data_IF_569863916239
#
_entry.id   IF_569863916239
#
_cell.length_a   1.000
_cell.length_b   1.000
_cell.length_c   1.000
_cell.angle_alpha   90.00
_cell.angle_beta   90.00
_cell.angle_gamma   90.00
#
_symmetry.space_group_name_H-M   'P 1'
#
loop_
_entity.id
_entity.type
_entity.pdbx_description
1 polymer ?
#
# COMPACT_ATOMS: atom_id res chain seq x y z
N UNK A 1 11.86 -17.68 3.96
CA UNK A 1 12.17 -16.20 2.78
C UNK A 1 10.99 -16.05 2.00
N UNK A 2 10.18 -15.27 2.88
CA UNK A 2 8.87 -14.47 2.28
C UNK A 2 8.85 -14.23 0.63
N UNK A 3 7.84 -14.85 -0.19
CA UNK A 3 7.92 -14.39 -0.98
C UNK A 3 6.98 -13.68 -1.81
N UNK A 4 7.64 -12.20 -2.85
CA UNK A 4 6.77 -11.23 -2.63
C UNK A 4 5.81 -11.35 -3.91
N UNK A 5 4.86 -11.52 -4.33
CA UNK A 5 4.32 -11.48 -5.56
C UNK A 5 3.61 -10.44 -5.73
N UNK A 6 3.73 -10.07 -7.07
CA UNK A 6 3.42 -8.33 -7.63
C UNK A 6 2.33 -8.99 -9.06
N UNK A 7 1.29 -8.88 -9.33
CA UNK A 7 0.44 -9.55 -10.73
C UNK A 7 -0.32 -7.49 -10.80
N UNK A 8 0.09 -6.62 -10.34
CA UNK A 8 -0.09 -5.26 -10.39
C UNK A 8 0.52 -4.84 -11.90
N UNK A 9 -0.11 -4.76 -12.58
CA UNK A 9 0.82 -4.40 -13.99
C UNK A 9 1.41 -3.03 -14.04
N UNK A 10 0.58 -2.08 -13.35
CA UNK A 10 1.24 -0.17 -13.25
C UNK A 10 2.00 -0.65 -12.31
N UNK A 11 2.68 -1.34 -11.66
CA UNK A 11 3.28 -1.45 -10.46
C UNK A 11 4.92 -1.09 -11.10
N UNK A 12 5.83 -0.10 -10.77
CA UNK A 12 6.74 0.26 -11.23
C UNK A 12 7.96 -0.29 -10.86
N UNK A 13 7.65 -1.14 -9.96
CA UNK A 13 8.85 -2.02 -9.33
C UNK A 13 8.33 -3.72 -9.67
N UNK A 14 7.47 -3.78 -10.39
CA UNK A 14 7.15 -5.07 -11.08
C UNK A 14 7.92 -5.77 -11.92
N UNK A 15 8.91 -6.80 -11.65
CA UNK A 15 9.64 -7.08 -12.60
C UNK A 15 9.53 -8.86 -12.69
N UNK A 16 8.37 -9.28 -14.12
CA UNK A 16 7.75 -10.71 -14.26
C UNK A 16 7.23 -11.08 -12.72
N UNK A 17 6.27 -10.28 -12.72
CA UNK A 17 5.47 -10.61 -11.71
C UNK A 17 5.94 -10.70 -10.48
N UNK A 18 7.14 -10.65 -10.04
CA UNK A 18 7.91 -10.45 -8.61
C UNK A 18 7.70 -8.54 -8.64
N UNK A 19 7.49 -8.44 -7.12
CA UNK A 19 7.99 -7.22 -6.68
C UNK A 19 9.45 -6.98 -6.21
N UNK A 20 10.39 -5.88 -6.82
CA UNK A 20 11.76 -6.01 -6.83
C UNK A 20 12.05 -4.80 -5.68
N UNK A 21 11.01 -4.52 -4.79
CA UNK A 21 11.53 -3.55 -3.75
C UNK A 21 12.10 -4.21 -2.43
N UNK A 22 13.27 -4.07 -1.44
CA UNK A 22 13.36 -4.53 -0.59
C UNK A 22 12.98 -4.08 0.63
N UNK A 23 11.39 -3.31 1.04
CA UNK A 23 10.73 -3.32 1.75
C UNK A 23 9.08 -2.96 0.77
N UNK A 24 8.03 -3.37 1.46
CA UNK A 24 6.92 -3.38 1.09
C UNK A 24 5.82 -2.65 2.38
N UNK A 25 4.71 -1.53 2.43
CA UNK A 25 4.00 -1.75 3.52
C UNK A 25 2.79 -2.34 2.88
N UNK A 26 2.07 -3.07 3.99
CA UNK A 26 0.64 -3.00 3.84
C UNK A 26 -0.08 -2.23 4.64
N UNK A 27 -0.91 -1.40 4.09
CA UNK A 27 -1.94 -0.39 4.31
C UNK A 27 -3.04 -0.84 4.88
N UNK A 28 -3.88 0.01 4.96
CA UNK A 28 -5.57 -0.91 5.51
C UNK A 28 -5.50 -0.95 7.54
N UNK A 29 -5.30 -0.29 8.43
CA UNK A 29 -4.95 -0.59 9.55
C UNK A 29 -6.23 -1.06 10.21
N UNK A 30 -7.71 -0.76 9.75
CA UNK A 30 -9.08 -0.97 9.54
C UNK A 30 -9.46 -2.28 8.95
N UNK A 31 -8.78 -2.87 7.70
CA UNK A 31 -9.65 -3.73 6.91
C UNK A 31 -9.70 -4.66 7.57
N UNK A 32 -11.29 -5.16 7.01
CA UNK A 32 -11.54 -6.37 7.69
C UNK A 32 -11.51 -7.28 6.39
N UNK A 33 -11.71 -6.77 5.26
CA UNK A 33 -11.75 -7.71 3.92
C UNK A 33 -10.21 -7.48 3.20
N UNK A 34 -9.65 -7.95 2.18
CA UNK A 34 -8.28 -7.92 1.38
C UNK A 34 -8.51 -6.65 0.47
N UNK A 35 -9.48 -6.21 -0.06
CA UNK A 35 -9.97 -5.26 -1.05
C UNK A 35 -9.86 -4.03 -0.46
N UNK A 36 -9.74 -3.73 1.38
CA UNK A 36 -9.83 -2.59 2.23
C UNK A 36 -8.46 -2.41 2.71
N UNK A 37 -7.65 -3.53 2.02
CA UNK A 37 -5.67 -3.38 2.20
C UNK A 37 -5.27 -2.28 1.00
N UNK A 38 -4.06 -2.66 0.96
CA UNK A 38 -3.57 -1.89 -0.38
C UNK A 38 -1.62 -1.69 0.11
N UNK A 39 -0.90 -1.66 -1.13
CA UNK A 39 0.38 -1.64 -0.92
C UNK A 39 0.46 0.16 -0.97
N UNK A 40 1.21 0.20 0.35
CA UNK A 40 0.90 1.97 0.80
C UNK A 40 2.36 3.18 -0.13
N UNK A 41 3.65 1.81 -0.41
CA UNK A 41 4.52 2.56 -0.84
C UNK A 41 3.91 1.80 -2.43
N UNK A 42 2.60 1.67 -2.64
CA UNK A 42 2.74 1.45 -4.46
C UNK A 42 3.71 2.68 -5.43
N UNK A 43 3.84 2.56 -6.49
CA UNK A 43 4.11 3.37 -7.37
C UNK A 43 3.24 2.65 -8.56
N UNK A 44 2.29 3.96 -8.64
CA UNK A 44 2.32 3.85 -10.52
C UNK A 44 2.94 3.53 -11.16
N UNK A 45 3.16 3.16 -12.33
CA UNK A 45 4.44 3.89 -13.83
C UNK A 45 3.66 4.64 -14.58
N UNK A 46 1.77 4.82 -14.69
CA UNK A 46 1.28 6.12 -14.98
C UNK A 46 1.35 7.69 -14.12
N UNK A 47 1.42 7.07 -13.30
CA UNK A 47 1.19 8.45 -12.45
C UNK A 47 2.22 9.01 -12.66
N UNK A 48 3.47 8.33 -12.50
CA UNK A 48 4.58 8.61 -11.77
C UNK A 48 5.62 8.80 -12.65
N UNK A 49 5.20 8.52 -13.91
CA UNK A 49 6.29 9.31 -15.47
C UNK A 49 7.15 10.19 -15.34
N UNK A 50 8.30 9.76 -15.45
CA UNK A 50 9.12 10.57 -14.71
C UNK A 50 10.04 11.07 -13.61
N UNK A 51 9.41 10.51 -12.85
CA UNK A 51 10.17 10.33 -11.57
C UNK A 51 10.97 9.22 -11.75
N UNK A 52 12.41 9.42 -10.84
CA UNK A 52 13.14 8.91 -11.11
C UNK A 52 13.00 7.22 -10.01
N UNK A 53 13.18 6.37 -10.50
CA UNK A 53 13.09 5.21 -9.47
C UNK A 53 14.14 5.66 -8.85
N UNK A 54 13.98 5.16 -7.06
CA UNK A 54 15.54 5.17 -6.21
C UNK A 54 15.69 3.93 -6.43
N UNK A 55 16.71 3.89 -7.17
CA UNK A 55 17.70 2.63 -7.73
C UNK A 55 17.62 2.12 -6.51
N UNK A 56 16.77 1.36 -6.14
CA UNK A 56 16.88 -0.03 -5.40
C UNK A 56 17.18 -1.09 -6.74
N UNK A 57 18.23 -2.05 -5.85
CA UNK A 57 18.76 -3.38 -6.79
C UNK A 57 17.56 -4.19 -7.25
N UNK A 58 16.56 -3.85 -8.31
CA UNK A 58 15.48 -4.84 -8.72
C UNK A 58 16.45 -5.44 -9.66
N UNK A 59 17.53 -6.18 -9.68
CA UNK A 59 17.88 -7.48 -9.98
C UNK A 59 17.47 -8.95 -9.73
N UNK A 60 17.37 -8.90 -7.86
CA UNK A 60 16.96 -10.27 -7.55
C UNK A 60 15.93 -10.03 -6.45
N UNK A 61 14.78 -10.60 -6.22
CA UNK A 61 14.19 -10.87 -4.81
C UNK A 61 14.87 -10.93 -3.83
N UNK A 62 14.74 -9.81 -2.81
CA UNK A 62 15.42 -9.60 -1.66
C UNK A 62 15.11 -10.34 -0.47
N UNK A 63 16.44 -10.76 -0.42
CA UNK A 63 15.75 -12.35 0.48
C UNK A 63 16.26 -11.82 2.16
N UNK A 64 16.08 -10.48 2.20
CA UNK A 64 16.26 -9.82 3.09
C UNK A 64 14.67 -8.57 3.39
N UNK A 65 13.86 -9.03 2.47
CA UNK A 65 11.98 -8.82 2.52
C UNK A 65 11.85 -7.85 3.45
N UNK A 66 11.63 -6.96 4.11
CA UNK A 66 11.15 -6.17 5.18
C UNK A 66 9.71 -5.93 5.03
N UNK A 67 8.57 -6.25 5.97
CA UNK A 67 6.96 -6.33 5.26
C UNK A 67 6.47 -5.82 6.67
N UNK A 68 6.45 -4.29 6.39
CA UNK A 68 5.25 -3.79 7.18
C UNK A 68 4.00 -4.08 7.09
N UNK A 69 3.50 -4.35 7.96
CA UNK A 69 1.45 -4.53 8.30
C UNK A 69 1.20 -3.90 8.94
N UNK A 70 0.48 -3.07 8.58
CA UNK A 70 -0.32 -2.07 9.72
C UNK A 70 -2.09 -2.21 10.37
N UNK A 71 -2.04 -3.48 9.05
CA UNK A 71 -3.55 -4.14 9.30
C UNK A 71 -3.74 -4.88 10.56
N UNK A 72 -4.33 -4.48 11.66
CA UNK A 72 -4.08 -4.65 13.17
C UNK A 72 -5.02 -6.13 13.09
N UNK A 73 -6.01 -6.07 12.07
CA UNK A 73 -6.70 -7.93 11.94
C UNK A 73 -6.13 -8.79 11.20
N UNK A 74 -4.67 -8.53 10.85
CA UNK A 74 -4.44 -9.38 9.39
C UNK A 74 -3.39 -10.22 10.35
N UNK A 75 -3.74 -11.53 10.02
CA UNK A 75 -3.51 -13.22 11.17
C UNK A 75 -1.77 -13.05 10.87
N UNK A 76 -0.73 -12.42 10.33
CA UNK A 76 0.25 -12.73 10.14
C UNK A 76 0.84 -11.42 10.48
N UNK A 77 0.23 -10.54 11.16
CA UNK A 77 1.02 -8.93 11.67
C UNK A 77 1.72 -9.27 12.78
N UNK A 78 2.69 -9.48 13.03
CA UNK A 78 3.52 -9.62 14.32
C UNK A 78 4.15 -8.50 14.70
N UNK A 79 3.63 -7.62 15.44
CA UNK A 79 4.11 -6.12 15.58
C UNK A 79 4.59 -5.46 14.65
N UNK A 80 3.71 -5.01 13.51
CA UNK A 80 3.80 -4.52 12.57
C UNK A 80 4.54 -5.16 11.25
N UNK A 81 5.77 -6.26 12.05
CA UNK A 81 5.99 -7.22 10.95
C UNK A 81 5.19 -8.10 9.97
N UNK A 82 5.41 -8.27 9.27
CA UNK A 82 4.39 -9.24 8.83
C UNK A 82 5.29 -10.64 8.46
N UNK A 83 4.67 -11.73 9.45
CA UNK A 83 5.26 -13.34 9.32
C UNK A 83 4.71 -14.06 8.13
N UNK A 84 4.20 -13.65 6.97
CA UNK A 84 3.41 -14.53 6.32
C UNK A 84 5.00 -15.36 4.97
N UNK A 85 4.81 -15.98 4.98
CA UNK A 85 5.53 -17.08 4.22
C UNK A 85 5.51 -16.45 2.56
N UNK A 86 4.88 -16.13 1.99
CA UNK A 86 4.21 -15.53 0.65
C UNK A 86 2.90 -14.46 0.46
N UNK A 87 3.43 -13.54 0.32
CA UNK A 87 2.65 -11.84 -0.17
C UNK A 87 2.40 -11.85 -1.58
N UNK A 88 1.16 -12.08 -1.86
CA UNK A 88 0.67 -11.49 -3.35
C UNK A 88 -0.12 -10.19 -3.06
N UNK A 89 0.22 -8.77 -4.19
CA UNK A 89 -0.31 -7.91 -4.09
C UNK A 89 -0.79 -7.83 -5.36
N UNK A 90 -2.26 -7.78 -5.43
CA UNK A 90 -2.91 -7.77 -6.74
C UNK A 90 -3.51 -5.99 -6.85
N UNK A 91 -4.43 -5.84 -8.10
CA UNK A 91 -5.40 -5.00 -8.59
C UNK A 91 -7.22 -5.22 -8.22
N UNK A 92 -7.19 -3.68 -7.63
CA UNK A 92 -8.68 -4.70 -6.60
C UNK A 92 -9.52 -2.84 -7.64
N UNK A 93 -10.95 -3.36 -7.51
CA UNK A 93 -11.78 -2.54 -7.88
C UNK A 93 -12.81 -2.03 -6.63
N UNK A 94 -12.29 -0.86 -5.81
CA UNK A 94 -13.82 0.05 -5.17
C UNK A 94 -14.37 1.01 -5.66
N UNK A 95 -15.22 1.36 -4.90
CA UNK A 95 -16.39 2.66 -5.02
C UNK A 95 -16.23 3.52 -6.40
N UNK A 96 -17.34 2.71 -6.92
CA UNK A 96 -17.63 3.34 -8.59
C UNK A 96 -16.67 3.13 -9.65
N UNK A 97 -15.54 2.08 -9.15
CA UNK A 97 -14.66 1.40 -10.43
C UNK A 97 -13.19 2.09 -10.09
N UNK A 98 -12.83 2.57 -8.95
CA UNK A 98 -11.70 3.07 -8.69
C UNK A 98 -10.38 1.69 -8.61
N UNK A 99 -9.43 2.12 -9.30
CA UNK A 99 -8.83 0.96 -9.54
C UNK A 99 -7.59 0.88 -8.15
N UNK A 100 -7.38 0.56 -7.11
CA UNK A 100 -6.03 0.03 -6.15
C UNK A 100 -5.41 -1.16 -5.81
N UNK A 101 -4.74 -0.70 -5.44
CA UNK A 101 -3.90 -2.48 -5.15
C UNK A 101 -4.35 -3.15 -3.58
N UNK A 102 -4.17 -4.53 -3.28
CA UNK A 102 -4.66 -5.12 -2.30
C UNK A 102 -3.72 -6.08 -2.39
N UNK A 103 -3.93 -6.29 -0.75
CA UNK A 103 -2.97 -7.48 -0.29
C UNK A 103 -3.77 -8.69 -0.46
N UNK A 104 -3.31 -9.46 -1.70
CA UNK A 104 -4.69 -10.88 -1.45
C UNK A 104 -4.16 -11.91 -0.45
N UNK A 105 -2.59 -11.60 0.16
CA UNK A 105 -2.55 -13.00 1.35
C UNK A 105 -3.31 -12.37 2.32
N UNK A 106 -3.89 -11.16 2.74
CA UNK A 106 -4.46 -10.72 4.07
C UNK A 106 -5.72 -11.81 4.56
N UNK A 107 -5.30 -12.14 5.45
CA UNK A 107 -6.17 -12.94 6.00
C UNK A 107 -6.66 -12.55 7.63
N UNK A 108 -8.12 -12.33 7.85
CA UNK A 108 -8.73 -11.39 9.09
C UNK A 108 -8.61 -12.54 10.19
N UNK A 109 -7.41 -11.84 11.16
CA UNK A 109 -8.00 -12.81 12.42
C UNK A 109 -9.34 -12.39 13.02
N UNK A 110 -9.91 -13.63 13.14
CA UNK A 110 -11.10 -14.13 13.18
C UNK A 110 -11.67 -14.18 14.79
N UNK A 111 -11.91 -12.73 15.35
CA UNK A 111 -12.21 -12.75 16.76
C UNK A 111 -13.12 -13.43 16.98
N UNK A 112 -13.68 -14.84 16.41
CA UNK A 112 -15.31 -15.48 17.22
C UNK A 112 -15.81 -14.57 16.93
N UNK A 113 -16.34 -15.09 15.13
CA UNK A 113 -17.46 -14.78 14.57
C UNK A 113 -17.78 -15.74 14.01
N UNK A 114 -18.69 -17.28 13.64
CA UNK A 114 -18.44 -17.94 13.09
C UNK A 114 -18.55 -18.10 11.40
N UNK A 115 -17.75 -18.52 10.66
CA UNK A 115 -17.99 -19.29 9.34
C UNK A 115 -18.07 -18.33 8.29
N UNK A 116 -16.66 -18.19 7.01
CA UNK A 116 -17.16 -18.44 5.85
C UNK A 116 -16.22 -19.37 4.86
N UNK A 117 -16.46 -20.60 5.27
CA UNK A 117 -15.56 -21.36 3.77
C UNK A 117 -16.08 -20.76 2.68
N UNK A 118 -14.64 -21.55 2.06
CA UNK A 118 -14.44 -21.27 0.67
C UNK A 118 -15.58 -20.76 0.08
N UNK A 119 -15.48 -19.45 -1.31
CA UNK A 119 -15.54 -19.49 -2.08
C UNK A 119 -14.91 -20.20 -3.40
N UNK A 120 -15.93 -21.39 -3.73
CA UNK A 120 -16.00 -21.78 -5.64
C UNK A 120 -16.27 -21.09 -6.24
N UNK A 121 -16.53 -20.73 -7.06
CA UNK A 121 -17.87 -19.34 -7.87
C UNK A 121 -18.77 -19.42 -8.26
N UNK A 122 -18.80 -18.23 -9.26
CA UNK A 122 -20.23 -18.15 -9.88
C UNK A 122 -21.65 -17.52 -9.27
N UNK A 123 -22.23 -16.51 -9.64
CA UNK A 123 -23.25 -16.09 -9.18
C UNK A 123 -23.18 -14.37 -8.60
N UNK A 124 -24.17 -13.62 -9.11
CA UNK A 124 -23.37 -12.23 -8.36
C UNK A 124 -24.76 -12.41 -7.59
N UNK A 125 -24.95 -11.29 -6.64
CA UNK A 125 -26.14 -10.30 -6.17
C UNK A 125 -25.53 -9.20 -5.67
N UNK A 126 -26.28 -7.73 -5.39
CA UNK A 126 -26.12 -6.80 -4.88
C UNK A 126 -26.10 -6.91 -3.21
N UNK A 127 -25.80 -6.00 -2.54
CA UNK A 127 -25.71 -5.71 -0.87
C UNK A 127 -25.21 -4.23 -0.74
N UNK A 128 -26.05 -3.13 -0.84
CA UNK A 128 -25.70 -1.95 0.06
C UNK A 128 -24.80 -1.98 1.20
N UNK A 129 -24.09 -0.63 0.91
CA UNK A 129 -23.92 0.26 1.82
C UNK A 129 -23.84 -0.19 2.99
N UNK A 130 -22.15 0.51 3.50
CA UNK A 130 -21.58 1.15 4.54
C UNK A 130 -20.25 1.73 4.06
N UNK A 131 -20.92 3.18 4.31
CA UNK A 131 -19.80 4.07 4.29
C UNK A 131 -18.59 4.13 4.75
N UNK A 132 -17.41 4.41 3.96
CA UNK A 132 -16.35 4.60 4.71
C UNK A 132 -15.62 5.79 4.25
N UNK A 133 -15.20 6.76 4.97
CA UNK A 133 -15.15 8.05 4.90
C UNK A 133 -13.53 8.07 4.20
N UNK A 134 -13.71 9.22 3.32
CA UNK A 134 -12.80 9.77 2.34
C UNK A 134 -11.59 9.80 2.88
N UNK A 135 -10.53 8.75 3.04
CA UNK A 135 -8.69 9.28 3.76
C UNK A 135 -8.68 9.86 2.34
N UNK A 136 -8.40 11.92 2.37
CA UNK A 136 -7.42 11.88 1.06
C UNK A 136 -6.20 12.10 1.33
N UNK A 137 -4.98 11.40 0.72
CA UNK A 137 -4.14 11.95 0.33
C UNK A 137 -3.39 12.95 0.88
N UNK A 138 -2.67 13.01 1.97
CA UNK A 138 -1.78 14.44 2.46
C UNK A 138 -0.94 13.90 1.42
N UNK A 139 -1.35 15.20 0.43
CA UNK A 139 0.27 15.97 -0.01
C UNK A 139 1.24 16.94 0.43
N UNK A 140 2.39 15.83 0.78
CA UNK A 140 3.54 16.75 1.34
C UNK A 140 3.79 18.08 0.84
N UNK A 141 3.56 19.41 0.87
CA UNK A 141 3.59 20.19 0.39
C UNK A 141 5.08 20.90 1.28
N UNK A 142 6.13 20.76 0.26
CA UNK A 142 7.59 21.33 1.00
C UNK A 142 7.69 22.66 1.16
N UNK A 143 7.38 23.66 1.77
CA UNK A 143 7.81 25.14 1.87
C UNK A 143 8.87 25.69 2.00
N UNK A 144 9.44 26.23 0.53
CA UNK A 144 11.03 26.59 1.03
C UNK A 144 10.00 28.26 1.49
N UNK A 145 10.71 28.53 2.53
CA UNK A 145 10.71 30.07 3.03
C UNK A 145 12.03 30.74 2.57
N UNK A 146 12.35 31.21 1.63
CA UNK A 146 13.88 32.25 1.27
C UNK A 146 13.14 33.53 2.00
N UNK A 147 12.82 33.77 3.02
CA UNK A 147 13.07 35.70 3.25
C UNK A 147 13.65 35.96 3.09
N UNK A 148 13.54 37.14 2.32
CA UNK A 148 14.13 38.65 1.58
C UNK A 148 12.85 39.03 1.97
N UNK A 149 13.26 40.01 2.83
CA UNK A 149 12.87 41.84 2.66
C UNK A 149 14.06 42.46 3.64
N UNK A 150 14.51 43.45 3.19
CA UNK A 150 14.42 44.40 3.21
C UNK A 150 14.23 45.88 3.90
N UNK A 151 14.94 46.17 5.16
CA UNK A 151 14.65 47.65 5.24
C UNK A 151 15.28 48.07 6.34
N UNK A 152 16.14 49.51 5.75
CA UNK A 152 16.57 50.63 6.57
C UNK A 152 16.39 51.29 7.62
N UNK A 153 18.08 51.96 8.21
CA UNK A 153 18.05 52.72 8.92
C UNK A 153 17.50 53.14 10.08
N UNK A 154 18.99 53.37 11.24
CA UNK A 154 20.25 53.99 11.40
C UNK A 154 20.11 54.78 13.00
N UNK A 155 21.08 54.93 13.36
CA UNK A 155 22.43 55.03 13.37
C UNK A 155 23.53 54.74 14.68
N UNK A 156 24.12 54.95 14.63
CA UNK A 156 25.17 56.07 15.71
C UNK A 156 26.36 55.40 16.41
N UNK A 157 27.37 56.45 16.10
CA UNK A 157 28.93 56.64 16.20
C UNK A 157 30.14 55.80 15.60
#
# INVERSE_FOLDING_TARGET
MTNLHCDVTSCGNNKSKFCCRPDIMVGGPRASVSTQTYCANFIDTEENRGVPKNAVDHQSPNPSLDIHCEVTKCVYNEDRACSADHIDIRTTKVNNGQVKTECATFENRSDGDGGSRNSVGSGGQNSQGKGYGAYSAALHESSEETKGFGSTNNPTY
#
